data_IF_743995247262
#
_entry.id   IF_743995247262
#
_cell.length_a   1.000
_cell.length_b   1.000
_cell.length_c   1.000
_cell.angle_alpha   90.00
_cell.angle_beta   90.00
_cell.angle_gamma   90.00
#
_symmetry.space_group_name_H-M   'P 1'
#
loop_
_entity.id
_entity.type
_entity.pdbx_description
1 polymer ?
#
# COMPACT_ATOMS: atom_id res chain seq x y z
N UNK A 1 0.20 0.99 6.79
CA UNK A 1 0.78 -0.15 5.59
C UNK A 1 1.07 1.60 4.49
N UNK A 2 2.63 1.94 4.27
CA UNK A 2 2.13 2.77 3.00
C UNK A 2 3.41 1.48 1.92
N UNK A 3 2.79 1.92 0.55
CA UNK A 3 3.38 1.17 -0.43
C UNK A 3 3.94 2.49 -1.43
N UNK A 4 5.46 2.79 -1.51
CA UNK A 4 5.61 3.02 -2.36
C UNK A 4 6.46 2.93 -3.39
N UNK A 5 6.28 3.23 -4.99
CA UNK A 5 6.52 2.92 -5.81
C UNK A 5 7.96 4.08 -5.80
N UNK A 6 8.99 3.21 -6.82
CA UNK A 6 10.30 3.82 -6.84
C UNK A 6 11.00 3.85 -8.36
N UNK A 7 10.89 4.53 -8.71
CA UNK A 7 12.13 4.31 -10.15
C UNK A 7 13.36 4.68 -9.93
N UNK A 8 13.81 3.74 -10.08
CA UNK A 8 15.66 3.52 -10.06
C UNK A 8 16.26 4.40 -10.99
N UNK A 9 17.32 5.39 -10.34
CA UNK A 9 18.07 6.74 -10.81
C UNK A 9 19.54 6.14 -11.05
N UNK A 10 20.86 7.00 -11.86
CA UNK A 10 21.88 6.56 -11.73
C UNK A 10 22.21 7.25 -10.55
N UNK A 11 22.34 8.20 -9.62
CA UNK A 11 21.99 9.06 -8.55
C UNK A 11 21.24 8.91 -7.56
N UNK A 12 20.02 9.30 -7.48
CA UNK A 12 18.60 9.24 -6.70
C UNK A 12 17.95 8.14 -7.75
N UNK A 13 16.91 7.51 -6.74
CA UNK A 13 16.14 7.22 -6.96
C UNK A 13 14.40 8.12 -7.00
N UNK A 14 13.48 7.78 -7.67
CA UNK A 14 12.52 8.83 -7.87
C UNK A 14 11.54 8.22 -7.63
N UNK A 15 10.55 9.50 -6.53
CA UNK A 15 9.27 8.54 -5.82
C UNK A 15 8.25 8.52 -6.74
N UNK A 16 7.98 7.93 -7.77
CA UNK A 16 6.50 8.08 -8.80
C UNK A 16 5.33 8.03 -7.42
N UNK A 17 5.00 7.79 -6.52
CA UNK A 17 4.54 7.55 -5.88
C UNK A 17 3.69 6.82 -4.23
N UNK A 18 2.89 7.29 -3.95
CA UNK A 18 2.58 6.35 -2.50
C UNK A 18 0.82 6.15 -2.33
N UNK A 19 0.83 4.79 -1.78
CA UNK A 19 -0.54 4.02 -1.51
C UNK A 19 -0.58 3.87 -0.14
N UNK A 20 -1.97 4.64 0.78
CA UNK A 20 -1.92 4.07 2.15
C UNK A 20 -3.12 3.18 2.32
N UNK A 21 -2.38 2.01 2.96
CA UNK A 21 -3.61 0.92 3.17
C UNK A 21 -3.70 0.41 4.93
N UNK A 22 -4.85 0.88 5.26
CA UNK A 22 -5.47 0.44 6.74
C UNK A 22 -5.44 -0.95 6.86
N UNK A 23 -4.44 -1.42 8.02
CA UNK A 23 -4.08 -2.28 8.25
C UNK A 23 -5.68 -2.82 8.87
N UNK A 24 -6.75 -2.17 9.48
CA UNK A 24 -7.57 -2.57 9.58
C UNK A 24 -8.73 -3.23 8.60
N UNK A 25 -8.46 -3.01 7.40
CA UNK A 25 -8.89 -3.38 5.92
C UNK A 25 -7.85 -4.63 5.72
N UNK A 26 -6.93 -5.14 5.71
CA UNK A 26 -6.31 -6.07 5.98
C UNK A 26 -6.81 -7.39 6.38
N UNK A 27 -7.43 -8.82 5.60
CA UNK A 27 -8.08 -9.42 5.56
C UNK A 27 -6.93 -10.78 6.34
N UNK A 28 -7.69 -12.05 7.58
CA UNK A 28 -6.86 -13.03 7.70
C UNK A 28 -6.92 -14.25 6.60
N UNK A 29 -5.82 -14.55 6.16
CA UNK A 29 -5.84 -16.09 4.94
C UNK A 29 -4.68 -16.69 4.95
N UNK A 30 -4.93 -18.07 5.00
CA UNK A 30 -3.52 -18.39 4.93
C UNK A 30 -2.88 -18.65 3.62
N UNK A 31 -3.57 -18.41 2.41
CA UNK A 31 -3.57 -18.67 1.02
C UNK A 31 -3.21 -17.53 0.72
N UNK A 32 -2.52 -17.54 -0.30
CA UNK A 32 -2.51 -16.19 -1.50
C UNK A 32 -3.83 -15.78 -2.31
N UNK A 33 -4.43 -14.66 -2.08
CA UNK A 33 -5.04 -14.24 -3.26
C UNK A 33 -5.22 -13.78 -4.37
N UNK A 34 -5.71 -13.37 -5.51
CA UNK A 34 -5.35 -13.17 -6.66
C UNK A 34 -4.80 -11.65 -6.55
N UNK A 35 -4.89 -10.42 -5.80
CA UNK A 35 -4.82 -9.06 -5.29
C UNK A 35 -5.64 -8.42 -5.98
N UNK A 36 -5.05 -6.55 -5.66
CA UNK A 36 -6.49 -5.71 -6.29
C UNK A 36 -5.17 -4.93 -6.61
N UNK A 37 -5.63 -4.34 -7.77
CA UNK A 37 -5.11 -3.48 -8.33
C UNK A 37 -5.28 -1.92 -7.21
N UNK A 38 -4.07 -1.41 -6.97
CA UNK A 38 -4.12 -0.46 -6.12
C UNK A 38 -3.44 1.40 -7.06
N UNK A 39 -4.54 2.01 -7.06
CA UNK A 39 -3.72 3.19 -7.85
C UNK A 39 -2.84 3.57 -7.07
N UNK A 40 -1.57 4.51 -7.46
CA UNK A 40 -0.60 5.07 -6.47
C UNK A 40 -0.62 6.60 -6.92
N UNK A 41 -0.45 7.27 -5.59
CA UNK A 41 -0.93 9.00 -5.46
C UNK A 41 0.45 9.56 -5.39
N UNK A 42 0.37 10.92 -5.50
CA UNK A 42 1.77 11.56 -5.33
C UNK A 42 1.82 12.25 -3.85
N UNK A 43 0.63 12.36 -3.17
CA UNK A 43 0.86 13.30 -1.53
C UNK A 43 0.18 11.97 -0.33
N UNK A 44 0.82 12.42 0.25
CA UNK A 44 0.16 11.76 1.70
C UNK A 44 -0.50 12.97 2.34
N UNK A 45 -2.03 12.50 2.70
CA UNK A 45 -2.97 12.71 3.44
C UNK A 45 -2.84 12.66 4.74
N UNK A 46 -2.19 13.89 5.68
CA UNK A 46 -2.03 13.65 7.37
C UNK A 46 -3.00 14.65 7.96
N UNK A 47 -3.61 14.08 9.19
CA UNK A 47 -4.06 14.88 10.14
C UNK A 47 -4.19 14.72 11.46
N UNK A 48 -3.49 16.07 12.12
CA UNK A 48 -3.00 15.57 13.49
C UNK A 48 -2.03 15.03 13.15
N UNK A 49 -0.76 15.37 12.42
CA UNK A 49 0.42 14.05 12.30
C UNK A 49 0.31 12.75 12.11
N UNK A 50 -0.97 12.40 12.04
CA UNK A 50 -1.16 10.62 11.29
C UNK A 50 -1.52 10.38 9.77
N UNK A 51 -0.96 9.74 9.01
CA UNK A 51 -1.53 9.34 7.99
C UNK A 51 -2.68 9.18 7.70
N UNK A 52 -3.85 9.99 7.14
CA UNK A 52 -5.21 9.32 7.16
C UNK A 52 -5.36 8.45 5.76
N UNK A 53 -4.38 8.89 4.60
CA UNK A 53 -5.04 8.57 2.91
C UNK A 53 -3.75 8.99 2.01
N UNK A 54 -4.47 9.37 0.90
CA UNK A 54 -3.28 9.17 0.00
C UNK A 54 -4.17 10.34 -1.08
N UNK A 55 -3.57 11.08 -2.33
CA UNK A 55 -4.34 11.60 -2.89
C UNK A 55 -3.84 12.72 -4.00
N UNK A 56 -4.08 13.12 -5.08
CA UNK A 56 -3.32 13.32 -6.49
C UNK A 56 -2.75 12.39 -7.09
N UNK A 57 -4.14 11.43 -7.89
CA UNK A 57 -3.86 10.42 -8.87
C UNK A 57 -2.48 10.87 -9.69
N UNK A 58 -1.73 9.82 -10.07
CA UNK A 58 -0.26 9.87 -10.86
C UNK A 58 -0.61 8.81 -12.34
N UNK A 59 -1.59 8.15 -12.13
CA UNK A 59 -2.10 7.58 -13.41
C UNK A 59 -1.59 6.06 -13.32
N UNK A 60 -0.60 5.74 -12.49
CA UNK A 60 0.04 4.41 -12.08
C UNK A 60 -0.60 3.41 -11.17
N UNK A 61 -0.59 2.27 -11.25
CA UNK A 61 -1.13 1.40 -10.14
C UNK A 61 -0.51 0.16 -10.30
N UNK A 62 -0.67 -0.53 -8.42
CA UNK A 62 0.30 -1.91 -8.47
C UNK A 62 -0.73 -2.61 -8.45
N UNK A 63 -0.92 -3.42 -9.14
CA UNK A 63 -1.20 -5.10 -8.11
C UNK A 63 -0.94 -5.81 -6.78
N UNK A 64 -1.22 -5.66 -5.91
CA UNK A 64 -1.50 -5.83 -4.36
C UNK A 64 -2.03 -7.22 -3.84
N UNK A 65 -1.52 -7.96 -3.35
CA UNK A 65 -2.37 -9.05 -2.21
C UNK A 65 -1.45 -9.30 -0.83
N UNK A 66 -2.29 -8.84 0.02
CA UNK A 66 -1.95 -8.28 1.50
C UNK A 66 -3.10 -9.24 2.55
N UNK A 67 -2.22 -9.94 3.20
CA UNK A 67 -2.87 -10.89 4.05
C UNK A 67 -2.34 -10.49 5.43
N UNK A 68 -3.10 -11.12 6.43
CA UNK A 68 -2.35 -11.29 7.82
C UNK A 68 -2.64 -13.42 7.79
N UNK A 69 -2.13 -13.66 8.28
CA UNK A 69 -1.94 -14.78 8.52
C UNK A 69 -2.58 -15.29 9.58
N UNK A 70 -3.65 -16.78 9.51
CA UNK A 70 -4.19 -17.25 10.77
C UNK A 70 -3.14 -17.05 12.24
N UNK A 71 -3.43 -16.67 13.52
CA UNK A 71 -2.91 -16.95 14.57
C UNK A 71 -2.70 -18.53 14.62
N UNK A 72 -1.59 -19.17 15.17
CA UNK A 72 -1.71 -20.21 15.73
C UNK A 72 -2.62 -20.53 16.89
N UNK A 73 -3.75 -21.65 17.11
CA UNK A 73 -3.90 -22.01 18.06
C UNK A 73 -6.09 -21.41 17.75
N UNK A 74 -6.29 -21.18 16.83
CA UNK A 74 -7.95 -20.93 16.48
C UNK A 74 -8.05 -22.12 15.70
N UNK A 75 -7.73 -23.95 16.66
CA UNK A 75 -8.62 -24.65 16.35
C UNK A 75 -9.73 -25.15 16.48
#
# INVERSE_FOLDING_TARGET
>A
MLLELWNKGVLWDKLLGVHYLTLTSVQYRNEAGPGKWLQIDQELETRNGQTVGTSRPTGHSVLVDVRFELPYGLY
#
